data_IF_987275703883
#
_entry.id   IF_987275703883
#
_cell.length_a   1.000
_cell.length_b   1.000
_cell.length_c   1.000
_cell.angle_alpha   90.00
_cell.angle_beta   90.00
_cell.angle_gamma   90.00
#
_symmetry.space_group_name_H-M   'P 1'
#
loop_
_entity.id
_entity.type
_entity.pdbx_description
1 polymer ?
#
# COMPACT_ATOMS: atom_id res chain seq x y z
N UNK A 1 3.71 -0.97 18.38
CA UNK A 1 2.03 -1.12 18.48
C UNK A 1 1.66 -0.50 16.93
N UNK A 2 0.33 -1.24 16.72
CA UNK A 2 -0.16 -0.14 15.35
C UNK A 2 -1.61 0.12 15.41
N UNK A 3 -2.52 0.82 15.07
CA UNK A 3 -3.68 1.16 14.99
C UNK A 3 -3.63 1.83 13.66
N UNK A 4 -5.15 1.77 13.33
CA UNK A 4 -6.24 1.76 12.11
C UNK A 4 -7.45 2.53 12.49
N UNK A 5 -7.05 4.64 12.41
CA UNK A 5 -8.62 4.75 12.54
C UNK A 5 -9.35 5.70 11.63
N UNK A 6 -10.70 5.36 10.89
CA UNK A 6 -11.25 5.86 9.94
C UNK A 6 -11.77 6.60 10.93
N UNK A 7 -12.10 7.94 9.31
CA UNK A 7 -12.73 9.33 9.05
C UNK A 7 -13.23 9.22 7.79
N UNK A 8 -13.97 10.23 7.80
CA UNK A 8 -15.26 10.82 7.15
C UNK A 8 -14.07 10.40 5.62
N UNK A 9 -14.59 10.11 4.47
CA UNK A 9 -14.01 9.92 3.78
C UNK A 9 -12.20 9.56 3.30
N UNK A 10 -11.30 8.80 4.35
CA UNK A 10 -10.58 7.80 4.56
C UNK A 10 -10.20 7.53 5.96
N UNK A 11 -8.61 7.33 6.20
CA UNK A 11 -8.43 6.68 7.39
C UNK A 11 -6.64 6.79 7.75
N UNK A 12 -6.27 6.74 8.80
CA UNK A 12 -5.36 7.03 9.52
C UNK A 12 -4.43 6.06 9.99
N UNK A 13 -3.16 5.89 10.08
CA UNK A 13 -2.43 4.65 10.29
C UNK A 13 -1.46 5.35 11.38
N UNK A 14 -1.41 4.52 12.21
CA UNK A 14 -0.54 4.91 13.54
C UNK A 14 0.27 3.97 13.90
N UNK A 15 1.69 3.77 14.05
CA UNK A 15 2.70 2.64 14.11
C UNK A 15 3.53 3.59 15.02
N UNK A 16 4.28 2.75 16.19
CA UNK A 16 5.34 3.16 16.84
C UNK A 16 6.52 2.47 15.97
N UNK A 17 7.71 3.52 16.03
CA UNK A 17 8.66 3.42 15.45
C UNK A 17 9.87 3.91 16.47
N UNK A 18 10.80 3.63 15.84
CA UNK A 18 12.51 3.84 16.90
C UNK A 18 12.43 4.93 17.55
N UNK A 19 13.35 5.12 18.58
CA UNK A 19 13.28 6.85 19.04
C UNK A 19 12.10 7.27 20.00
N UNK A 20 11.47 6.04 20.41
CA UNK A 20 10.02 6.68 21.67
C UNK A 20 9.24 7.52 20.18
N UNK A 21 9.41 7.64 18.99
CA UNK A 21 8.67 8.21 17.80
C UNK A 21 7.43 7.74 17.24
N UNK A 22 6.76 8.19 16.80
CA UNK A 22 5.23 7.35 16.33
C UNK A 22 5.27 8.23 14.94
N UNK A 23 5.04 7.12 13.97
CA UNK A 23 4.54 7.23 12.63
C UNK A 23 2.90 7.59 12.28
N UNK A 24 2.73 8.84 11.91
CA UNK A 24 1.42 8.91 11.27
C UNK A 24 1.02 9.10 10.23
N UNK A 25 0.35 8.38 9.19
CA UNK A 25 -0.31 8.64 8.21
C UNK A 25 -1.70 8.45 7.86
N UNK A 26 -2.04 9.67 7.04
CA UNK A 26 -3.42 9.21 6.47
C UNK A 26 -3.28 9.31 4.78
N UNK A 27 -5.02 8.80 4.43
CA UNK A 27 -5.09 8.83 3.22
C UNK A 27 -6.42 9.24 2.88
N UNK A 28 -6.90 10.22 2.26
CA UNK A 28 -8.22 10.63 2.40
C UNK A 28 -8.34 10.73 0.52
N UNK A 29 -9.80 10.70 0.88
CA UNK A 29 -10.04 10.60 -1.53
C UNK A 29 -10.13 12.30 -1.63
N UNK A 30 -10.01 12.81 -2.74
CA UNK A 30 -10.14 14.55 -3.52
C UNK A 30 -11.12 14.80 -2.65
N UNK A 31 -12.16 14.24 -3.05
CA UNK A 31 -13.68 14.76 -2.57
C UNK A 31 -14.45 15.33 -1.41
N UNK A 32 -13.64 14.53 -0.31
CA UNK A 32 -13.56 14.87 1.13
C UNK A 32 -12.51 16.22 1.51
N UNK A 33 -10.96 16.04 0.77
CA UNK A 33 -10.24 16.92 1.13
C UNK A 33 -10.61 18.85 0.40
N UNK A 34 -11.28 18.50 -1.25
CA UNK A 34 -11.03 19.60 -1.98
C UNK A 34 -12.20 20.45 -1.08
N UNK A 35 -13.03 20.25 -0.19
CA UNK A 35 -13.72 21.30 0.41
C UNK A 35 -12.87 22.21 1.93
N UNK A 36 -11.89 21.62 2.00
CA UNK A 36 -10.81 22.20 3.41
C UNK A 36 -9.74 22.97 2.00
N UNK A 37 -8.88 22.71 1.52
CA UNK A 37 -8.13 22.88 0.91
C UNK A 37 -6.68 23.06 1.47
N UNK A 38 -6.68 23.03 2.85
CA UNK A 38 -5.70 23.19 3.93
C UNK A 38 -5.90 21.75 4.49
N UNK A 39 -4.56 21.36 4.83
CA UNK A 39 -4.02 20.16 5.71
C UNK A 39 -4.84 20.15 7.37
N UNK A 40 -3.47 21.97 7.88
CA UNK A 40 -4.48 22.09 8.91
C UNK A 40 -6.07 22.04 9.32
N UNK A 41 -6.19 22.66 8.70
CA UNK A 41 -8.18 22.95 8.43
C UNK A 41 -8.77 21.34 8.59
N UNK A 42 -8.25 20.14 7.54
CA UNK A 42 -8.98 19.12 7.20
C UNK A 42 -8.62 18.10 8.60
N UNK A 43 -7.35 18.69 8.99
CA UNK A 43 -7.36 17.33 10.17
C UNK A 43 -8.05 18.23 11.57
N UNK A 44 -8.29 19.23 11.69
CA UNK A 44 -9.39 19.94 12.84
C UNK A 44 -10.77 19.33 12.68
N UNK A 45 -11.20 20.13 11.24
CA UNK A 45 -12.21 19.28 10.94
C UNK A 45 -13.00 18.05 10.69
N UNK A 46 -12.37 16.94 10.24
CA UNK A 46 -12.42 15.62 10.03
C UNK A 46 -11.66 14.51 10.45
N UNK A 47 -10.56 14.72 10.96
CA UNK A 47 -9.90 13.53 11.78
C UNK A 47 -10.08 13.82 13.50
N UNK A 48 -10.13 14.93 13.85
CA UNK A 48 -10.20 15.34 15.28
C UNK A 48 -11.51 14.95 15.43
N UNK A 49 -12.35 14.85 14.75
CA UNK A 49 -13.54 14.19 15.10
C UNK A 49 -13.51 12.81 16.33
N UNK A 50 -12.83 12.38 15.79
CA UNK A 50 -12.14 10.78 16.25
C UNK A 50 -11.27 11.28 17.36
N UNK A 51 -11.72 11.37 18.68
CA UNK A 51 -11.29 11.67 20.03
C UNK A 51 -9.67 10.71 20.10
N UNK A 52 -9.84 9.90 19.95
CA UNK A 52 -8.08 9.40 19.78
C UNK A 52 -7.07 9.95 19.02
N UNK A 53 -7.41 10.46 17.75
CA UNK A 53 -6.94 11.18 16.64
C UNK A 53 -6.45 12.51 17.70
N UNK A 54 -7.33 13.36 17.78
CA UNK A 54 -7.00 14.29 18.37
C UNK A 54 -6.40 14.71 19.49
N UNK A 55 -6.58 13.27 20.40
CA UNK A 55 -5.64 13.68 21.41
C UNK A 55 -4.35 13.00 20.79
N UNK A 56 -3.56 12.20 19.98
CA UNK A 56 -2.87 11.81 19.59
C UNK A 56 -1.76 12.96 19.23
N UNK A 57 -2.65 13.75 18.40
CA UNK A 57 -1.64 14.57 17.48
C UNK A 57 -1.43 16.04 18.86
N UNK A 58 -2.27 16.24 19.32
CA UNK A 58 -2.29 17.34 20.67
C UNK A 58 -1.42 16.71 21.54
N UNK A 59 -1.24 15.62 21.96
CA UNK A 59 0.09 15.06 22.94
C UNK A 59 1.84 14.45 21.98
N UNK A 60 1.65 14.93 21.29
CA UNK A 60 2.55 14.18 20.07
C UNK A 60 3.30 16.14 19.48
N UNK A 61 5.15 15.98 19.46
CA UNK A 61 5.18 16.87 18.67
C UNK A 61 5.73 16.32 17.25
N UNK A 62 5.44 17.13 15.87
CA UNK A 62 5.75 17.01 14.76
C UNK A 62 7.27 16.95 14.83
N UNK A 63 7.92 15.45 14.13
CA UNK A 63 9.79 15.63 14.04
C UNK A 63 9.53 16.21 12.92
N UNK A 64 9.08 16.67 11.67
CA UNK A 64 8.91 17.36 10.65
C UNK A 64 8.67 19.14 10.42
N UNK A 65 9.33 19.80 10.06
CA UNK A 65 8.95 21.14 10.06
C UNK A 65 7.68 21.11 9.18
N UNK A 66 7.26 20.29 8.17
CA UNK A 66 6.25 20.37 7.54
C UNK A 66 5.27 18.99 7.13
N UNK A 67 4.53 18.24 7.35
CA UNK A 67 3.49 17.53 6.92
C UNK A 67 4.29 17.13 5.37
N UNK A 68 4.66 15.64 5.26
CA UNK A 68 4.94 15.08 3.73
C UNK A 68 3.69 14.73 3.21
N UNK A 69 3.56 15.41 1.82
CA UNK A 69 1.98 14.54 1.23
C UNK A 69 2.43 14.28 -0.48
N UNK A 70 1.98 13.59 -0.55
CA UNK A 70 1.86 13.07 -2.08
C UNK A 70 -0.25 13.14 -2.23
N UNK A 71 -0.08 13.63 -3.68
CA UNK A 71 -0.97 13.51 -4.15
C UNK A 71 -1.47 12.73 -5.59
N UNK A 72 -2.67 12.21 -6.10
CA UNK A 72 -2.89 11.51 -7.45
C UNK A 72 -2.27 10.26 -7.31
N UNK A 73 -1.94 9.35 -6.02
CA UNK A 73 -1.88 8.24 -6.22
C UNK A 73 -3.05 7.31 -6.83
N UNK A 74 -2.34 6.52 -7.76
CA UNK A 74 -3.33 5.65 -8.86
C UNK A 74 -3.21 4.32 -8.08
N UNK A 75 -3.61 3.43 -7.68
CA UNK A 75 -4.17 2.25 -7.35
C UNK A 75 -4.77 0.88 -8.50
N UNK A 76 -4.44 1.77 -9.87
CA UNK A 76 -4.52 1.11 -10.98
C UNK A 76 -4.25 -0.79 -11.55
N UNK A 77 -4.18 -1.18 -12.06
CA UNK A 77 -3.26 -2.29 -12.29
C UNK A 77 -2.44 -1.82 -13.82
N UNK A 78 -1.19 -2.25 -13.47
CA UNK A 78 -0.36 -1.45 -14.80
C UNK A 78 0.17 -2.73 -15.28
N UNK A 79 0.76 -3.06 -16.16
CA UNK A 79 1.58 -3.47 -17.09
C UNK A 79 2.93 -4.01 -16.83
N UNK A 80 3.54 -5.11 -16.33
CA UNK A 80 5.08 -5.40 -15.88
C UNK A 80 6.25 -5.30 -17.15
N UNK A 81 5.48 -5.18 -18.01
CA UNK A 81 6.13 -4.62 -19.28
C UNK A 81 5.83 -3.97 -20.04
N UNK A 82 5.68 -2.52 -20.86
CA UNK A 82 5.43 -1.89 -21.35
C UNK A 82 6.90 -1.16 -22.04
N UNK A 83 6.15 -1.00 -24.01
CA UNK A 83 7.13 -1.01 -24.63
C UNK A 83 8.72 -1.46 -24.81
N UNK A 84 8.33 -2.98 -24.66
CA UNK A 84 9.88 -3.60 -23.47
C UNK A 84 10.72 -3.14 -22.63
N UNK A 85 10.19 -2.25 -21.70
CA UNK A 85 10.44 -1.89 -20.87
C UNK A 85 9.93 -2.74 -19.59
N UNK A 86 10.91 -3.02 -18.67
CA UNK A 86 10.29 -3.94 -17.31
C UNK A 86 10.66 -2.73 -16.29
N UNK A 87 9.00 -3.30 -15.98
CA UNK A 87 8.91 -2.73 -15.09
C UNK A 87 8.69 -3.18 -13.64
N UNK A 88 9.09 -2.38 -12.40
CA UNK A 88 9.49 -3.02 -11.13
C UNK A 88 8.63 -1.73 -9.92
N UNK A 89 8.16 -2.76 -9.08
CA UNK A 89 7.64 -1.98 -7.55
C UNK A 89 6.56 -1.12 -8.56
N UNK A 90 6.24 0.04 -7.42
CA UNK A 90 4.86 0.78 -7.94
C UNK A 90 4.72 1.37 -9.28
N UNK A 91 6.12 1.21 -10.50
CA UNK A 91 5.91 1.44 -11.86
C UNK A 91 5.17 0.04 -12.38
N UNK A 92 5.37 -0.89 -11.94
CA UNK A 92 4.36 -2.65 -12.37
C UNK A 92 3.24 -2.62 -11.67
N UNK A 93 2.85 -1.93 -10.70
CA UNK A 93 1.28 -2.00 -9.99
C UNK A 93 1.43 -1.40 -8.48
N UNK A 94 0.51 -0.69 -8.34
CA UNK A 94 0.81 0.05 -6.68
C UNK A 94 -0.34 -0.65 -5.79
N UNK A 95 -0.20 -1.90 -4.86
CA UNK A 95 -0.62 -1.94 -3.99
C UNK A 95 -1.42 -0.98 -2.89
N UNK A 96 -2.38 -1.25 -1.95
CA UNK A 96 -3.35 -0.09 -1.64
C UNK A 96 -2.53 -0.29 -0.05
N UNK A 97 -2.26 0.83 0.10
CA UNK A 97 -1.33 1.24 1.73
C UNK A 97 -1.77 0.40 2.72
N UNK A 98 -3.01 0.51 2.99
CA UNK A 98 -3.75 -0.99 3.78
C UNK A 98 -3.27 -2.29 3.91
N UNK A 99 -2.74 -2.42 3.28
CA UNK A 99 -2.43 -4.56 3.00
C UNK A 99 -0.63 -3.83 3.08
N UNK A 100 -0.14 -2.97 2.93
CA UNK A 100 1.33 -3.24 3.99
C UNK A 100 2.47 -4.05 2.93
N UNK A 101 2.54 -3.61 1.28
CA UNK A 101 3.87 -4.73 0.85
C UNK A 101 4.59 -4.16 -0.18
N UNK A 102 4.51 -2.81 -0.37
CA UNK A 102 4.75 -1.72 -1.65
C UNK A 102 6.37 -2.32 -1.44
N UNK A 103 6.75 -1.60 -0.67
CA UNK A 103 8.74 -1.97 -0.82
C UNK A 103 9.23 -3.29 -0.47
N UNK A 104 8.21 -4.68 -0.16
CA UNK A 104 8.25 -5.89 -0.56
C UNK A 104 8.22 -6.48 -1.74
N UNK A 105 7.00 -5.93 -2.81
CA UNK A 105 6.90 -5.86 -3.84
C UNK A 105 8.20 -5.51 -5.16
N UNK A 106 8.82 -3.91 -4.49
CA UNK A 106 9.70 -3.60 -5.12
C UNK A 106 10.93 -4.36 -4.95
N UNK A 107 11.30 -4.65 -4.08
CA UNK A 107 12.50 -5.53 -4.06
C UNK A 107 12.45 -6.75 -4.55
N UNK A 108 11.39 -7.75 -4.35
CA UNK A 108 11.15 -8.88 -4.73
C UNK A 108 11.11 -9.00 -6.49
N UNK A 109 10.24 -7.95 -7.21
CA UNK A 109 10.50 -7.82 -8.16
C UNK A 109 11.51 -7.63 -9.15
N UNK A 110 12.26 -6.53 -8.43
CA UNK A 110 13.83 -6.23 -9.05
C UNK A 110 14.33 -7.32 -8.75
N UNK A 111 14.24 -8.22 -7.78
CA UNK A 111 15.18 -9.42 -7.93
C UNK A 111 14.36 -10.01 -8.75
N UNK A 112 13.06 -10.89 -9.31
CA UNK A 112 12.98 -11.20 -10.40
C UNK A 112 13.21 -10.87 -11.45
N UNK A 113 13.94 -9.58 -12.05
CA UNK A 113 13.93 -9.23 -12.97
C UNK A 113 15.59 -9.47 -12.99
N UNK A 114 16.27 -9.13 -12.16
CA UNK A 114 17.86 -9.31 -12.33
C UNK A 114 18.11 -10.54 -13.14
N UNK A 115 17.66 -11.80 -12.00
CA UNK A 115 17.73 -13.25 -12.22
C UNK A 115 17.50 -13.37 -13.72
N UNK A 116 16.06 -12.97 -14.37
CA UNK A 116 15.95 -13.04 -15.77
C UNK A 116 16.91 -12.45 -16.88
N UNK A 117 17.32 -10.89 -16.48
CA UNK A 117 18.13 -10.31 -17.10
C UNK A 117 19.51 -11.05 -17.23
N UNK A 118 20.23 -11.69 -16.41
CA UNK A 118 21.36 -12.18 -16.12
C UNK A 118 21.15 -13.60 -17.32
N UNK A 119 20.07 -14.59 -17.24
CA UNK A 119 20.12 -15.35 -17.70
C UNK A 119 19.81 -15.16 -18.96
N UNK A 120 19.33 -13.90 -19.58
CA UNK A 120 19.42 -13.31 -21.20
C UNK A 120 21.04 -13.03 -21.19
N UNK A 121 21.22 -12.43 -21.01
CA UNK A 121 23.19 -11.90 -20.68
C UNK A 121 23.82 -13.24 -20.94
N UNK A 122 23.63 -14.10 -20.18
CA UNK A 122 24.36 -15.12 -20.46
C UNK A 122 23.84 -16.39 -21.70
N UNK A 123 23.09 -16.15 -22.67
CA UNK A 123 22.56 -16.72 -23.44
C UNK A 123 21.17 -17.90 -23.23
N UNK A 124 21.24 -18.13 -21.55
CA UNK A 124 20.28 -18.98 -20.78
C UNK A 124 18.72 -18.87 -21.69
N UNK A 125 18.39 -18.20 -21.75
CA UNK A 125 17.36 -17.20 -22.55
C UNK A 125 17.78 -16.60 -24.09
N UNK A 126 16.88 -17.11 -24.93
CA UNK A 126 17.62 -17.40 -26.17
C UNK A 126 17.29 -15.73 -26.77
N UNK A 127 15.92 -15.22 -26.60
CA UNK A 127 15.25 -13.94 -27.10
C UNK A 127 14.89 -12.93 -26.21
N UNK A 128 14.62 -11.84 -26.38
CA UNK A 128 14.09 -10.46 -25.71
C UNK A 128 12.65 -11.08 -25.05
N UNK A 129 11.68 -11.16 -26.37
CA UNK A 129 10.55 -11.72 -26.15
C UNK A 129 10.15 -12.59 -25.52
N UNK A 130 11.48 -14.13 -24.94
CA UNK A 130 11.03 -14.75 -23.70
C UNK A 130 11.45 -14.21 -22.64
N UNK A 131 12.06 -13.31 -22.72
CA UNK A 131 12.78 -12.59 -21.07
C UNK A 131 11.23 -11.87 -20.74
N UNK A 132 10.56 -10.87 -21.77
CA UNK A 132 9.72 -10.18 -20.92
C UNK A 132 8.53 -11.41 -21.02
N UNK A 133 8.34 -12.23 -21.73
CA UNK A 133 7.43 -13.02 -21.65
C UNK A 133 7.34 -14.18 -20.09
N UNK A 134 8.90 -14.49 -19.84
CA UNK A 134 9.04 -15.22 -18.42
C UNK A 134 8.72 -14.01 -17.31
N UNK A 135 9.20 -13.16 -17.37
CA UNK A 135 9.38 -11.89 -16.39
C UNK A 135 7.28 -11.74 -16.54
N UNK A 136 6.67 -11.19 -16.85
CA UNK A 136 5.13 -11.32 -16.86
C UNK A 136 4.32 -12.35 -16.38
N UNK A 137 5.24 -13.73 -16.68
CA UNK A 137 4.34 -14.70 -16.23
C UNK A 137 4.89 -14.93 -14.58
N UNK A 138 6.67 -14.58 -14.27
CA UNK A 138 6.70 -14.71 -12.87
C UNK A 138 6.30 -13.68 -12.22
N UNK A 139 6.06 -12.47 -12.46
CA UNK A 139 5.47 -11.27 -11.73
C UNK A 139 4.05 -11.83 -11.46
N UNK A 140 3.04 -11.80 -12.65
CA UNK A 140 1.90 -12.69 -12.16
C UNK A 140 1.44 -13.74 -11.33
N UNK A 141 2.06 -14.76 -11.21
CA UNK A 141 2.15 -15.67 -10.36
C UNK A 141 2.68 -15.15 -9.42
N UNK A 142 3.18 -14.41 -8.98
CA UNK A 142 4.10 -13.51 -7.20
C UNK A 142 2.86 -12.66 -7.08
N UNK A 143 2.31 -11.45 -7.76
CA UNK A 143 1.89 -10.25 -7.45
C UNK A 143 0.31 -10.49 -7.51
N UNK A 144 -0.55 -10.66 -8.56
CA UNK A 144 -1.32 -10.64 -9.09
C UNK A 144 -2.83 -10.95 -8.03
N UNK A 145 -2.51 -12.37 -7.14
CA UNK A 145 -3.52 -12.49 -6.00
C UNK A 145 -3.39 -11.15 -5.00
N UNK A 146 -2.01 -10.35 -4.42
CA UNK A 146 -2.07 -9.56 -3.56
C UNK A 146 -2.42 -8.19 -4.15
N UNK A 147 -2.09 -7.87 -5.42
CA UNK A 147 -2.94 -6.90 -6.09
C UNK A 147 -4.35 -6.84 -6.31
N UNK A 148 -4.95 -7.82 -7.09
CA UNK A 148 -6.79 -7.90 -6.70
C UNK A 148 -7.00 -7.57 -5.47
N UNK A 149 -6.41 -8.66 -4.12
CA UNK A 149 -7.00 -8.24 -3.29
C UNK A 149 -7.00 -6.66 -2.38
N UNK A 150 -5.47 -5.95 -2.28
CA UNK A 150 -5.42 -4.89 -2.35
C UNK A 150 -6.51 -3.78 -3.00
N UNK A 151 -7.01 -3.83 -4.23
CA UNK A 151 -7.70 -3.09 -4.75
C UNK A 151 -9.40 -3.46 -4.27
N UNK A 152 -9.56 -4.91 -4.07
CA UNK A 152 -10.91 -4.74 -3.08
C UNK A 152 -10.78 -4.07 -2.50
N UNK A 153 -9.78 -4.69 -0.59
CA UNK A 153 -9.95 -3.78 0.41
C UNK A 153 -10.03 -2.55 -0.16
N UNK A 154 -9.27 -1.65 -0.88
CA UNK A 154 -9.45 -0.44 -0.95
C UNK A 154 -10.64 0.35 -1.61
N UNK A 155 -11.34 -0.52 -2.63
CA UNK A 155 -12.71 -0.32 -2.89
C UNK A 155 -13.63 -0.78 -2.01
N UNK A 156 -13.23 -1.06 -0.73
CA UNK A 156 -14.63 -1.51 0.69
C UNK A 156 -13.98 -0.45 1.41
N UNK A 157 -12.84 -0.07 1.13
CA UNK A 157 -12.66 1.13 2.43
C UNK A 157 -12.95 2.44 1.99
N UNK A 158 -13.37 2.67 0.36
CA UNK A 158 -13.34 3.79 0.10
C UNK A 158 -15.21 4.38 0.32
N UNK A 159 -15.73 2.62 0.25
CA UNK A 159 -17.21 2.89 1.03
C UNK A 159 -17.56 2.97 2.29
N UNK A 160 -17.85 4.37 2.78
CA UNK A 160 -18.29 4.49 4.42
C UNK A 160 -19.06 4.06 4.77
N UNK A 161 -19.97 3.08 4.63
CA UNK A 161 -21.02 2.16 4.54
C UNK A 161 -19.91 0.35 4.90
N UNK A 162 -19.59 0.45 3.91
CA UNK A 162 -19.03 -1.00 4.09
C UNK A 162 -17.56 -0.51 5.09
N UNK A 163 -17.07 -0.17 4.76
CA UNK A 163 -15.41 0.35 5.49
C UNK A 163 -16.22 -0.13 7.49
N UNK A 164 -17.60 1.23 7.78
CA UNK A 164 -17.99 0.07 9.08
C UNK A 164 -17.98 -1.07 9.05
N UNK A 165 -19.13 -1.72 8.60
CA UNK A 165 -19.10 -3.27 8.08
C UNK A 165 -18.32 -4.29 7.83
N UNK A 166 -17.24 -3.61 7.60
CA UNK A 166 -15.83 -4.36 7.01
C UNK A 166 -14.95 -4.57 8.54
N UNK A 167 -15.21 -3.57 9.30
CA UNK A 167 -14.53 -3.65 10.53
C UNK A 167 -15.45 -4.12 11.70
N UNK A 168 -16.56 -4.07 11.95
CA UNK A 168 -17.12 -4.62 12.71
C UNK A 168 -17.22 -5.95 12.62
N UNK A 169 -16.90 -6.83 11.12
CA UNK A 169 -16.82 -8.03 10.66
C UNK A 169 -15.81 -8.51 11.51
N UNK A 170 -14.36 -7.62 11.37
CA UNK A 170 -12.74 -7.61 11.45
C UNK A 170 -12.79 -7.91 13.43
N UNK A 171 -13.71 -6.93 14.22
CA UNK A 171 -14.05 -7.10 15.55
C UNK A 171 -14.58 -7.92 15.89
N UNK A 172 -15.40 -8.81 15.32
CA UNK A 172 -16.53 -9.87 15.61
C UNK A 172 -15.50 -11.43 15.64
N UNK A 173 -14.83 -11.12 14.15
CA UNK A 173 -14.03 -12.31 13.84
C UNK A 173 -12.68 -11.84 13.36
N UNK A 174 -12.05 -11.46 15.21
CA UNK A 174 -10.51 -11.14 15.19
C UNK A 174 -9.37 -11.96 14.14
N UNK A 175 -9.61 -13.73 14.22
CA UNK A 175 -8.79 -14.50 13.22
C UNK A 175 -8.93 -14.18 11.71
N UNK A 176 -9.73 -13.56 11.22
CA UNK A 176 -10.08 -12.77 9.40
C UNK A 176 -8.68 -11.99 9.44
N UNK A 177 -8.44 -11.02 10.68
CA UNK A 177 -7.17 -9.78 9.97
C UNK A 177 -5.69 -10.43 9.82
N UNK A 178 -5.27 -11.78 10.33
CA UNK A 178 -4.22 -12.24 10.07
C UNK A 178 -3.91 -13.01 8.89
N UNK A 179 -5.75 -13.30 8.52
CA UNK A 179 -5.05 -14.29 7.08
C UNK A 179 -5.46 -13.13 5.80
N UNK A 180 -6.38 -12.22 6.10
CA UNK A 180 -6.13 -10.92 5.68
C UNK A 180 -4.72 -10.86 5.11
N UNK A 181 -3.84 -10.57 6.28
CA UNK A 181 -2.19 -9.82 6.23
C UNK A 181 -1.34 -10.63 5.74
N UNK A 182 -2.05 -11.86 5.97
CA UNK A 182 -0.95 -13.52 5.33
C UNK A 182 -1.40 -13.37 3.92
N UNK A 183 -2.48 -13.18 3.19
CA UNK A 183 -3.06 -13.13 1.50
C UNK A 183 -2.17 -12.13 0.92
N UNK A 184 -2.25 -10.64 2.22
CA UNK A 184 -1.13 -9.25 0.93
C UNK A 184 0.47 -9.82 1.04
N UNK A 185 0.74 -10.08 2.38
CA UNK A 185 2.60 -9.99 2.49
C UNK A 185 3.14 -10.97 1.86
N UNK A 186 2.62 -12.53 1.18
CA UNK A 186 2.99 -13.03 0.31
C UNK A 186 4.33 -14.38 1.33
N UNK A 187 4.97 -14.57 0.40
CA UNK A 187 5.83 -15.93 1.11
C UNK A 187 7.25 -15.00 1.47
N UNK A 188 8.11 -15.26 2.36
CA UNK A 188 9.43 -14.85 2.92
C UNK A 188 10.12 -14.96 1.83
N UNK A 189 11.16 -14.35 1.13
CA UNK A 189 12.03 -14.49 0.01
C UNK A 189 13.17 -15.61 0.47
N UNK A 190 13.68 -16.56 -0.02
CA UNK A 190 14.47 -17.37 0.08
C UNK A 190 15.96 -16.52 -0.64
N UNK A 191 17.03 -16.69 0.12
CA UNK A 191 18.36 -16.02 -0.66
C UNK A 191 18.84 -17.15 -1.56
N UNK A 192 18.66 -16.96 -2.79
CA UNK A 192 19.25 -17.60 -4.25
C UNK A 192 20.85 -18.00 -3.89
#
# INVERSE_FOLDING_TARGET
>A
KVALHNFKGGYCGVSKVENDSINVCYITNFDAFKNYKDINTFQQEVLFKNLELKSLFSKSKPLFDQPLTISQISFETKDPIENHMIMCGDSAGMIHPLCGNGMGMAIRSAQLASVLIIDYLQGKIATRKELESMYRKKWNKTFSLRLKAGHAIAYLFRQNKLAVILLNVLRVFPFLLPKIIKMTHGKPMTAS
#
